data_IF_971703676816
#
_entry.id   IF_971703676816
#
_cell.length_a   1.000
_cell.length_b   1.000
_cell.length_c   1.000
_cell.angle_alpha   90.00
_cell.angle_beta   90.00
_cell.angle_gamma   90.00
#
_symmetry.space_group_name_H-M   'P 1'
#
loop_
_entity.id
_entity.type
_entity.pdbx_description
1 polymer ?
#
# COMPACT_ATOMS: atom_id res chain seq x y z
N UNK A 1 -1.58 4.92 -7.46
CA UNK A 1 -1.12 4.92 -5.86
C UNK A 1 -0.67 3.82 -5.50
N UNK A 2 -0.25 3.19 -4.41
CA UNK A 2 -0.37 1.78 -3.82
C UNK A 2 -0.12 1.88 -2.07
N UNK A 3 -0.92 0.72 -2.18
CA UNK A 3 -0.72 1.04 -0.21
C UNK A 3 -0.10 -0.30 0.16
N UNK A 4 0.49 -0.15 1.14
CA UNK A 4 1.30 -0.99 1.89
C UNK A 4 0.86 -1.17 3.61
N UNK A 5 -0.08 -2.13 3.53
CA UNK A 5 -1.72 -2.44 4.71
C UNK A 5 -2.48 -2.00 4.12
N UNK A 6 -3.54 -2.98 4.85
CA UNK A 6 -4.64 -3.27 4.61
C UNK A 6 -5.96 -2.68 6.02
N UNK A 7 -4.96 -2.40 6.66
CA UNK A 7 -5.91 -2.06 8.48
C UNK A 7 -6.40 -0.64 8.27
N UNK A 8 -7.02 -0.34 9.41
CA UNK A 8 -7.79 0.62 9.40
C UNK A 8 -8.14 2.01 8.63
N UNK A 9 -6.55 2.35 8.67
CA UNK A 9 -6.13 3.64 8.14
C UNK A 9 -6.42 3.75 6.35
N UNK A 10 -5.06 2.67 6.27
CA UNK A 10 -5.21 2.31 5.19
C UNK A 10 -6.61 2.12 3.96
N UNK A 11 -7.70 1.43 4.90
CA UNK A 11 -8.88 1.00 4.63
C UNK A 11 -10.06 2.59 4.28
N UNK A 12 -9.91 3.52 5.32
CA UNK A 12 -10.14 4.74 4.70
C UNK A 12 -9.86 5.83 4.31
N UNK A 13 -8.52 5.70 4.20
CA UNK A 13 -8.00 6.61 3.28
C UNK A 13 -7.95 6.21 1.86
N UNK A 14 -7.27 4.95 1.21
CA UNK A 14 -7.71 4.13 0.23
C UNK A 14 -9.67 4.38 -0.64
N UNK A 15 -10.30 4.33 0.33
CA UNK A 15 -11.90 4.32 -0.25
C UNK A 15 -11.75 5.86 -0.51
N UNK A 16 -11.64 6.90 0.76
CA UNK A 16 -11.68 8.33 0.58
C UNK A 16 -11.11 8.63 -0.42
N UNK A 17 -9.35 8.48 -1.38
CA UNK A 17 -8.81 9.01 -2.53
C UNK A 17 -9.62 7.99 -3.56
N UNK A 18 -9.98 7.09 -3.55
CA UNK A 18 -10.49 6.44 -4.22
C UNK A 18 -12.50 6.94 -4.74
N UNK A 19 -13.05 7.37 -4.10
CA UNK A 19 -14.19 7.88 -4.30
C UNK A 19 -13.83 9.73 -4.69
N UNK A 20 -12.50 10.14 -4.76
CA UNK A 20 -11.81 11.37 -4.68
C UNK A 20 -11.79 11.17 -6.81
N UNK A 21 -11.58 9.64 -7.16
CA UNK A 21 -10.98 9.86 -8.31
C UNK A 21 -9.63 9.43 -8.83
N UNK A 22 -8.87 9.26 -7.44
CA UNK A 22 -7.48 8.79 -7.66
C UNK A 22 -7.18 7.16 -7.98
N UNK A 23 -6.43 6.85 -8.51
CA UNK A 23 -6.40 5.63 -8.78
C UNK A 23 -5.37 4.80 -7.79
N UNK A 24 -5.98 3.81 -7.30
CA UNK A 24 -5.30 2.89 -6.39
C UNK A 24 -4.71 2.01 -7.46
N UNK A 25 -3.79 1.50 -7.36
CA UNK A 25 -2.88 0.45 -8.48
C UNK A 25 -2.88 -1.11 -7.89
N UNK A 26 -2.86 -1.02 -6.62
CA UNK A 26 -2.02 -2.36 -5.80
C UNK A 26 -2.52 -1.68 -3.98
N UNK A 27 -3.21 -3.31 -3.75
CA UNK A 27 -2.78 -3.13 -1.88
C UNK A 27 -1.97 -3.99 -1.68
N UNK A 28 -1.22 -4.18 -0.99
CA UNK A 28 -0.43 -5.24 0.02
C UNK A 28 -0.81 -4.89 1.66
N UNK A 29 -0.99 -6.73 1.64
CA UNK A 29 -0.97 -7.15 3.11
C UNK A 29 -0.57 -8.75 3.20
N UNK A 30 0.06 -8.66 4.74
CA UNK A 30 0.27 -10.05 4.86
C UNK A 30 -0.86 -10.83 4.87
N UNK A 31 -1.72 -10.63 5.25
CA UNK A 31 -3.47 -11.19 5.01
C UNK A 31 -3.93 -10.85 3.99
N UNK A 32 -3.98 -12.41 3.22
CA UNK A 32 -4.72 -12.49 1.74
C UNK A 32 -6.04 -11.37 1.63
N UNK A 33 -6.77 -11.83 2.98
CA UNK A 33 -8.15 -11.77 3.18
C UNK A 33 -8.75 -9.97 2.74
N UNK A 34 -7.33 -9.94 4.26
CA UNK A 34 -7.14 -8.29 3.55
C UNK A 34 -7.28 -7.47 2.56
N UNK A 35 -6.02 -8.09 1.80
CA UNK A 35 -5.23 -7.30 0.64
C UNK A 35 -6.62 -7.07 -0.13
N UNK A 36 -6.99 -8.51 -0.86
CA UNK A 36 -8.38 -8.95 -1.45
C UNK A 36 -9.47 -7.98 -1.26
N UNK A 37 -10.11 -7.80 0.29
CA UNK A 37 -11.41 -7.03 0.54
C UNK A 37 -11.11 -5.76 0.11
N UNK A 38 -9.85 -5.03 0.78
CA UNK A 38 -10.03 -3.36 0.16
C UNK A 38 -9.38 -3.63 -1.54
N UNK A 39 -9.05 -4.34 -2.14
CA UNK A 39 -8.36 -4.27 -3.85
C UNK A 39 -9.61 -3.74 -3.60
N UNK A 40 -10.41 -5.04 -3.88
CA UNK A 40 -11.97 -5.31 -4.80
C UNK A 40 -13.05 -4.13 -4.38
N UNK A 41 -12.63 -3.05 -2.84
CA UNK A 41 -13.13 -1.97 -2.65
C UNK A 41 -13.08 -0.50 -3.85
N UNK A 42 -11.68 -0.99 -3.88
CA UNK A 42 -11.20 0.40 -4.45
C UNK A 42 -10.52 0.17 -5.93
N UNK A 43 -10.86 -1.00 -6.78
CA UNK A 43 -10.81 -1.52 -8.06
C UNK A 43 -9.33 -1.52 -8.22
N UNK A 44 -8.71 -2.05 -7.13
CA UNK A 44 -6.97 -2.27 -7.52
C UNK A 44 -6.45 -4.03 -7.59
N UNK A 45 -5.33 -4.01 -7.79
CA UNK A 45 -4.35 -5.26 -8.20
C UNK A 45 -4.20 -5.28 -6.33
N UNK A 46 -4.67 -6.66 -5.79
CA UNK A 46 -3.77 -7.24 -4.37
C UNK A 46 -2.42 -8.11 -4.47
N UNK A 47 -1.57 -8.09 -3.14
CA UNK A 47 -0.60 -9.10 -3.60
C UNK A 47 0.11 -8.79 -1.78
N UNK A 48 0.23 -10.11 -1.49
CA UNK A 48 0.82 -10.78 -0.39
C UNK A 48 2.53 -10.77 0.02
N UNK A 49 2.88 -10.31 -1.06
CA UNK A 49 4.36 -9.45 -1.22
C UNK A 49 5.28 -8.70 -1.44
N UNK A 50 5.98 -8.08 -0.97
CA UNK A 50 6.62 -6.67 -1.15
C UNK A 50 7.79 -6.90 -2.32
N UNK A 51 7.88 -7.84 -2.80
CA UNK A 51 8.65 -8.08 -4.28
C UNK A 51 7.65 -7.98 -5.17
N UNK A 52 6.46 -7.78 -5.07
CA UNK A 52 5.76 -8.12 -6.14
C UNK A 52 4.87 -6.83 -6.07
N UNK A 53 5.03 -5.71 -5.08
CA UNK A 53 4.90 -4.34 -5.36
C UNK A 53 4.98 -3.81 -7.02
N UNK A 54 4.17 -3.40 -7.63
CA UNK A 54 4.86 -1.98 -8.55
C UNK A 54 5.72 -0.90 -8.30
N UNK A 55 6.46 -1.45 -9.40
CA UNK A 55 7.45 -0.05 -9.03
C UNK A 55 7.28 1.05 -10.54
N UNK A 56 7.06 0.69 -11.70
CA UNK A 56 6.86 1.40 -12.73
C UNK A 56 4.81 1.84 -12.64
N UNK A 57 5.13 3.18 -12.70
CA UNK A 57 4.12 4.10 -13.10
C UNK A 57 3.38 4.48 -11.42
N UNK A 58 4.03 3.92 -10.91
CA UNK A 58 3.77 4.51 -9.32
C UNK A 58 4.60 5.78 -8.82
N UNK A 59 3.77 6.79 -8.64
CA UNK A 59 4.18 7.89 -7.61
C UNK A 59 4.24 8.07 -6.53
N UNK A 60 3.44 7.33 -5.82
CA UNK A 60 3.46 7.56 -4.53
C UNK A 60 2.83 6.20 -3.39
N UNK A 61 3.77 5.16 -2.57
CA UNK A 61 3.40 4.33 -1.72
C UNK A 61 2.87 5.00 -0.46
N UNK A 62 1.71 4.60 -0.03
CA UNK A 62 1.19 4.71 1.13
C UNK A 62 1.70 3.59 2.08
N UNK A 63 2.40 3.76 3.48
CA UNK A 63 2.58 2.80 4.22
C UNK A 63 1.68 2.72 5.76
N UNK A 64 0.91 1.82 5.70
CA UNK A 64 -0.07 2.18 7.36
C UNK A 64 0.23 0.79 8.14
N UNK A 65 1.72 0.20 8.17
CA UNK A 65 2.07 -0.83 9.43
C UNK A 65 1.99 0.05 10.32
N UNK A 66 2.03 -1.54 11.06
CA UNK A 66 3.23 -0.46 13.09
C UNK A 66 4.65 -0.07 12.78
N UNK A 67 4.90 0.60 13.59
CA UNK A 67 6.49 1.00 13.69
C UNK A 67 7.77 -0.28 13.20
N UNK A 68 6.88 -1.28 14.19
CA UNK A 68 7.79 -2.22 14.46
C UNK A 68 7.38 -3.27 13.11
N UNK A 69 7.30 -3.36 12.39
CA UNK A 69 6.74 -3.76 11.20
C UNK A 69 7.18 -2.88 9.87
N UNK A 70 7.16 -1.72 9.87
CA UNK A 70 7.81 -0.56 9.01
C UNK A 70 9.37 -1.18 8.83
N UNK A 71 10.18 -0.96 10.06
CA UNK A 71 11.57 -0.83 10.70
C UNK A 71 12.11 -2.41 9.23
N UNK A 72 11.26 -3.31 10.05
CA UNK A 72 11.37 -4.57 9.62
C UNK A 72 11.62 -4.78 8.06
N UNK A 73 10.59 -4.17 7.43
CA UNK A 73 10.42 -4.18 5.74
C UNK A 73 10.70 -2.96 5.43
N UNK A 74 11.53 -1.71 5.81
CA UNK A 74 11.64 -0.85 4.86
C UNK A 74 13.07 -1.24 3.85
N UNK A 75 13.87 -1.96 4.14
CA UNK A 75 14.57 -2.41 2.76
C UNK A 75 14.43 -3.08 1.65
N UNK A 76 13.47 -3.99 2.14
CA UNK A 76 12.49 -4.56 0.81
C UNK A 76 11.80 -3.61 0.35
N UNK A 77 10.76 -3.19 0.79
CA UNK A 77 9.71 -2.12 -0.02
C UNK A 77 10.48 -1.08 -0.64
N UNK A 78 11.71 -0.50 -0.36
CA UNK A 78 12.88 0.65 -0.64
C UNK A 78 13.65 0.59 -2.28
N UNK A 79 14.06 -1.24 -2.09
CA UNK A 79 14.74 -1.22 -2.46
C UNK A 79 14.10 -1.46 -4.62
N UNK A 80 14.91 -0.58 -5.43
CA UNK A 80 14.52 -0.97 -7.05
C UNK A 80 13.28 0.47 -6.90
N UNK A 81 12.94 1.42 -5.96
CA UNK A 81 12.12 2.35 -5.87
C UNK A 81 12.52 3.84 -5.21
N UNK A 82 13.63 3.74 -5.38
CA UNK A 82 14.51 4.80 -4.92
C UNK A 82 13.83 6.58 -4.99
N UNK A 83 13.33 6.53 -5.91
CA UNK A 83 12.35 7.60 -6.29
C UNK A 83 10.95 7.97 -6.20
N UNK A 84 10.16 6.96 -5.90
CA UNK A 84 9.02 7.04 -5.36
C UNK A 84 8.52 7.93 -4.34
N UNK A 85 8.17 8.64 -4.02
CA UNK A 85 7.43 9.20 -2.63
C UNK A 85 6.84 7.91 -1.87
N UNK A 86 7.49 7.88 -0.56
CA UNK A 86 6.81 7.20 0.68
C UNK A 86 6.33 7.71 1.37
N UNK A 87 5.08 7.90 1.98
CA UNK A 87 4.14 8.32 3.37
C UNK A 87 3.93 7.31 4.13
N UNK A 88 4.44 7.46 5.76
CA UNK A 88 4.36 6.65 6.52
C UNK A 88 2.81 7.28 7.06
N UNK A 89 2.20 6.92 7.40
CA UNK A 89 0.43 7.50 8.30
C UNK A 89 0.73 6.86 9.93
N UNK A 90 1.84 6.05 10.20
CA UNK A 90 2.18 6.47 11.92
C UNK A 90 2.78 7.78 12.33
N UNK A 91 2.75 8.15 13.42
CA UNK A 91 3.15 9.38 14.36
C UNK A 91 2.44 9.56 15.83
#
# INVERSE_FOLDING_TARGET
MVFVGAGNVATHLAKALYRKGHRILQIYSRAESSARTLAEIVEADYTTGLRKLLANDVSLYVVSLTDAAFTELLPEMTTGKEQALWVHTAG
#
